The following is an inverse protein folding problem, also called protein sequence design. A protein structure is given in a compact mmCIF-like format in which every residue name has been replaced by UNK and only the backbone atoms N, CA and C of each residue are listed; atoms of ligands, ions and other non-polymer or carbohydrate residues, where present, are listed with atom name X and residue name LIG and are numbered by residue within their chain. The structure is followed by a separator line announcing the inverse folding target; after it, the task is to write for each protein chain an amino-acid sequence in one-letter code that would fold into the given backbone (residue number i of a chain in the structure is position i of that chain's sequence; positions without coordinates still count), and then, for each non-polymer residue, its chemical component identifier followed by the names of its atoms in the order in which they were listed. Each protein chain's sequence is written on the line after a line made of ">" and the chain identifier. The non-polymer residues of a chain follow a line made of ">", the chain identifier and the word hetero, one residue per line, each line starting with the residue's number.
data_IF_648521298926
#
_entry.id   IF_648521298926
#
_cell.length_a   1.000
_cell.length_b   1.000
_cell.length_c   1.000
_cell.angle_alpha   90.00
_cell.angle_beta   90.00
_cell.angle_gamma   90.00
#
_symmetry.space_group_name_H-M   'P 1'
#
loop_
_entity.id
_entity.type
_entity.pdbx_description
1 polymer ?
#
# COMPACT_ATOMS: atom_id res chain seq x y z
N UNK A 1 -17.08 18.86 39.84
CA UNK A 1 -17.79 18.11 38.62
C UNK A 1 -17.59 18.57 36.66
N UNK A 2 -16.56 18.23 36.55
CA UNK A 2 -16.20 18.21 34.95
C UNK A 2 -16.86 17.39 33.97
N UNK A 3 -17.59 18.37 32.87
CA UNK A 3 -17.96 18.10 31.79
C UNK A 3 -16.82 17.84 30.31
N UNK A 4 -16.69 16.68 29.61
CA UNK A 4 -16.12 16.61 28.28
C UNK A 4 -16.52 16.00 27.57
N UNK A 5 -17.07 16.33 25.89
CA UNK A 5 -17.72 16.15 25.41
C UNK A 5 -16.60 15.07 24.51
N UNK A 6 -16.50 13.85 24.80
CA UNK A 6 -15.90 12.94 23.74
C UNK A 6 -16.97 12.62 23.12
N UNK A 7 -17.57 12.84 21.50
CA UNK A 7 -17.41 12.56 20.30
C UNK A 7 -19.05 11.54 19.98
N UNK A 8 -19.36 11.36 21.26
CA UNK A 8 -20.38 10.10 21.49
C UNK A 8 -21.71 10.51 21.43
N UNK A 9 -23.21 9.68 21.38
CA UNK A 9 -24.40 10.61 22.08
C UNK A 9 -24.53 10.91 23.32
N UNK A 10 -23.45 10.25 24.40
CA UNK A 10 -23.60 10.53 25.31
C UNK A 10 -22.73 11.28 26.32
N UNK A 11 -23.04 12.41 27.12
CA UNK A 11 -22.26 13.31 27.60
C UNK A 11 -21.74 12.32 29.32
N UNK A 12 -20.51 12.51 28.89
CA UNK A 12 -19.37 12.14 30.19
C UNK A 12 -19.76 12.87 31.25
N UNK A 13 -19.76 12.73 32.50
CA UNK A 13 -19.68 13.08 33.80
C UNK A 13 -18.21 12.94 34.56
N UNK A 14 -17.82 13.79 34.75
CA UNK A 14 -16.83 13.28 36.16
C UNK A 14 -17.06 13.97 37.49
N UNK A 15 -17.34 13.11 37.92
CA UNK A 15 -17.42 13.71 39.78
C UNK A 15 -16.34 12.56 40.76
N UNK A 16 -16.46 13.07 41.83
CA UNK A 16 -15.94 12.18 43.05
C UNK A 16 -16.71 11.07 42.99
N UNK A 17 -16.10 10.04 43.94
CA UNK A 17 -16.60 9.17 44.11
C UNK A 17 -17.86 9.11 45.46
N UNK A 18 -17.34 9.73 46.69
CA UNK A 18 -18.44 10.20 47.25
C UNK A 18 -19.42 10.93 46.80
N UNK A 19 -19.42 11.51 45.51
CA UNK A 19 -21.01 12.57 44.97
C UNK A 19 -21.34 11.28 44.36
N UNK A 20 -20.62 10.68 43.67
CA UNK A 20 -21.08 9.83 42.66
C UNK A 20 -22.12 8.76 44.08
N UNK A 21 -21.74 7.72 44.91
CA UNK A 21 -22.19 7.20 45.90
C UNK A 21 -23.58 7.66 46.57
N UNK A 22 -23.06 9.00 47.03
CA UNK A 22 -24.49 9.68 47.06
C UNK A 22 -25.62 10.05 46.15
N UNK A 23 -24.95 10.35 44.86
CA UNK A 23 -26.37 10.11 43.84
C UNK A 23 -27.09 8.60 43.40
N UNK A 24 -26.12 7.79 43.54
CA UNK A 24 -26.71 6.95 43.24
C UNK A 24 -26.58 5.67 44.65
N UNK A 25 -27.83 5.03 44.67
CA UNK A 25 -28.37 4.36 46.08
C UNK A 25 -27.30 2.85 46.19
N UNK A 26 -27.00 2.22 44.84
CA UNK A 26 -26.21 1.19 44.79
C UNK A 26 -24.96 1.03 43.68
N UNK A 27 -23.75 2.15 43.31
CA UNK A 27 -23.61 2.26 42.76
C UNK A 27 -22.65 0.89 41.65
N UNK A 28 -23.31 0.26 40.77
CA UNK A 28 -22.15 -0.66 40.35
C UNK A 28 -21.19 -0.36 39.14
N UNK A 29 -19.84 -0.58 39.88
CA UNK A 29 -18.68 0.02 39.03
C UNK A 29 -18.44 -0.72 37.91
N UNK A 30 -18.86 0.03 36.82
CA UNK A 30 -18.32 -0.57 35.40
C UNK A 30 -17.14 -1.31 35.00
N UNK A 31 -16.11 -0.39 35.15
CA UNK A 31 -14.81 -0.77 34.91
C UNK A 31 -13.74 -0.25 35.92
N UNK A 32 -12.45 -0.87 35.91
CA UNK A 32 -11.73 -0.25 36.84
C UNK A 32 -10.38 0.09 35.63
N UNK A 33 -9.64 0.92 35.83
CA UNK A 33 -8.74 0.88 34.81
C UNK A 33 -7.02 1.55 36.00
N UNK A 34 -6.11 0.22 36.36
CA UNK A 34 -5.39 0.73 36.94
C UNK A 34 -4.01 0.56 36.21
N UNK A 35 -2.50 1.03 36.43
CA UNK A 35 -1.74 0.80 36.38
C UNK A 35 -0.20 -0.35 36.94
N UNK A 36 0.13 -1.37 36.21
CA UNK A 36 0.70 -2.23 36.94
C UNK A 36 2.25 -2.01 36.54
N UNK A 37 2.92 -2.64 37.53
CA UNK A 37 4.31 -2.14 37.23
C UNK A 37 4.92 -3.46 36.19
N UNK A 38 5.95 -3.70 35.39
CA UNK A 38 6.39 -4.61 34.76
C UNK A 38 6.29 -5.79 35.53
N UNK A 39 7.04 -6.17 36.31
CA UNK A 39 7.30 -7.18 37.54
C UNK A 39 6.11 -7.98 37.85
N UNK A 40 5.12 -7.32 38.37
CA UNK A 40 3.81 -7.73 38.51
C UNK A 40 2.69 -7.62 37.73
N UNK A 41 2.90 -7.87 36.50
CA UNK A 41 2.45 -7.80 35.47
C UNK A 41 1.79 -9.39 35.15
N UNK A 42 2.48 -10.52 35.18
CA UNK A 42 2.16 -11.72 35.09
C UNK A 42 1.31 -12.43 36.68
N UNK A 43 1.39 -12.17 37.37
CA UNK A 43 0.48 -12.33 38.41
C UNK A 43 -0.74 -11.29 39.06
N UNK A 44 -0.45 -10.68 38.46
CA UNK A 44 -2.26 -9.70 38.45
C UNK A 44 -2.79 -10.10 37.15
N UNK A 45 -2.72 -10.33 36.22
CA UNK A 45 -3.02 -11.43 34.79
C UNK A 45 -3.23 -12.43 35.46
N UNK A 46 -2.85 -13.05 36.03
CA UNK A 46 -3.31 -14.57 36.76
C UNK A 46 -4.98 -14.16 37.53
N UNK A 47 -4.29 -13.43 38.39
CA UNK A 47 -5.39 -12.90 39.66
C UNK A 47 -6.16 -12.55 38.95
N UNK A 48 -6.59 -11.54 37.61
CA UNK A 48 -7.91 -11.63 36.98
C UNK A 48 -8.65 -12.47 36.86
N UNK A 49 -7.72 -13.17 35.82
CA UNK A 49 -8.10 -14.47 35.17
C UNK A 49 -8.88 -15.39 36.05
N UNK A 50 -8.63 -15.68 37.37
CA UNK A 50 -9.04 -16.43 38.09
C UNK A 50 -10.59 -16.26 38.75
N UNK A 51 -10.83 -15.14 38.26
CA UNK A 51 -12.48 -13.98 38.87
C UNK A 51 -13.22 -14.71 37.64
N UNK A 52 -14.06 -15.25 37.44
CA UNK A 52 -15.23 -15.63 37.20
C UNK A 52 -16.18 -14.98 35.83
N UNK A 53 -15.79 -13.32 36.14
CA UNK A 53 -17.20 -12.18 36.29
C UNK A 53 -16.42 -11.61 35.44
N UNK A 54 -15.61 -11.38 34.99
CA UNK A 54 -14.38 -10.17 35.01
C UNK A 54 -13.74 -10.28 33.65
N UNK A 55 -14.30 -9.25 32.45
CA UNK A 55 -13.53 -8.73 31.02
C UNK A 55 -12.38 -8.00 31.50
N UNK A 56 -11.13 -8.62 31.27
CA UNK A 56 -9.86 -6.79 31.19
C UNK A 56 -9.44 -7.04 29.62
N UNK A 57 -8.86 -5.85 29.95
CA UNK A 57 -8.21 -5.72 28.08
C UNK A 57 -6.68 -5.00 28.90
N UNK A 58 -5.62 -5.64 28.65
CA UNK A 58 -4.62 -4.95 29.03
C UNK A 58 -3.72 -4.20 27.59
N UNK A 59 -2.91 -3.04 27.70
CA UNK A 59 -2.55 -2.51 26.68
C UNK A 59 -1.60 -3.51 25.81
N UNK A 60 -0.99 -4.98 26.81
CA UNK A 60 -0.60 -5.31 25.88
C UNK A 60 -1.20 -6.75 24.69
N UNK A 61 -2.27 -7.04 25.64
CA UNK A 61 -4.12 -7.74 24.63
C UNK A 61 -4.20 -6.68 23.24
N UNK A 62 -4.57 -5.60 23.89
CA UNK A 62 -4.83 -4.40 22.78
C UNK A 62 -3.80 -3.97 21.44
N UNK A 63 -2.48 -4.44 22.05
CA UNK A 63 -1.49 -4.08 21.02
C UNK A 63 -1.17 -5.16 20.18
N UNK A 64 -1.53 -6.55 20.51
CA UNK A 64 -1.40 -7.83 19.83
C UNK A 64 -2.41 -7.68 18.74
N UNK A 65 -4.03 -7.06 19.09
CA UNK A 65 -5.13 -7.23 18.48
C UNK A 65 -4.58 -6.27 17.04
N UNK A 66 -4.09 -4.99 17.79
CA UNK A 66 -4.53 -3.84 16.45
C UNK A 66 -3.08 -4.53 15.67
N UNK A 67 -1.84 -4.98 16.05
CA UNK A 67 -0.91 -5.57 15.29
C UNK A 67 -1.34 -6.33 14.65
N UNK A 68 -1.85 -7.20 14.66
CA UNK A 68 -2.90 -8.64 14.12
C UNK A 68 -3.90 -7.83 13.16
N UNK A 69 -4.14 -6.52 13.21
CA UNK A 69 -5.01 -5.91 12.25
C UNK A 69 -4.30 -5.09 11.43
N UNK A 70 -3.39 -4.57 11.36
CA UNK A 70 -2.19 -3.63 10.73
C UNK A 70 -1.74 -4.77 10.16
N UNK A 71 -1.26 -5.97 10.41
CA UNK A 71 -0.70 -6.77 9.10
C UNK A 71 -1.93 -7.43 8.53
N UNK A 72 -3.22 -7.94 8.67
CA UNK A 72 -4.27 -8.30 7.97
C UNK A 72 -4.68 -7.20 6.99
N UNK A 73 -4.27 -5.77 7.25
CA UNK A 73 -4.74 -4.53 6.36
C UNK A 73 -3.50 -4.73 5.23
N UNK A 74 -2.20 -5.08 5.78
CA UNK A 74 -0.83 -5.35 5.15
C UNK A 74 -1.26 -5.90 4.01
N UNK A 75 -1.50 -7.27 4.21
CA UNK A 75 -1.45 -8.64 3.20
C UNK A 75 -2.98 -8.26 2.20
N UNK A 76 -3.64 -7.85 2.94
CA UNK A 76 -5.14 -7.76 1.77
C UNK A 76 -4.82 -6.84 0.86
N UNK A 77 -4.59 -5.49 1.51
CA UNK A 77 -3.77 -4.49 0.50
C UNK A 77 -2.61 -4.59 -0.44
N UNK A 78 -1.58 -5.54 0.26
CA UNK A 78 -0.93 -5.93 -0.62
C UNK A 78 -0.97 -6.73 -1.95
N UNK A 79 -1.97 -7.88 -1.54
CA UNK A 79 -2.74 -8.79 -2.83
C UNK A 79 -3.44 -7.61 -3.43
N UNK A 80 -4.14 -6.87 -3.20
CA UNK A 80 -4.60 -5.87 -4.32
C UNK A 80 -4.20 -5.26 -5.00
N UNK A 81 -2.76 -4.50 -4.33
CA UNK A 81 -1.71 -3.64 -4.63
C UNK A 81 -0.86 -4.74 -6.15
N UNK A 82 -0.99 -6.10 -5.15
CA UNK A 82 -0.09 -6.97 -6.67
C UNK A 82 -0.81 -7.11 -7.78
N UNK A 83 -1.73 -7.45 -7.71
CA UNK A 83 -2.90 -7.79 -8.88
C UNK A 83 -2.82 -6.55 -9.49
N UNK A 84 -3.38 -5.83 -9.36
CA UNK A 84 -3.55 -4.34 -9.59
C UNK A 84 -2.51 -3.98 -10.67
N UNK A 85 -1.17 -3.94 -10.19
CA UNK A 85 0.44 -3.49 -10.71
C UNK A 85 0.60 -4.99 -11.49
N UNK A 86 -0.04 -6.27 -11.18
CA UNK A 86 0.43 -6.84 -12.34
C UNK A 86 -0.05 -6.46 -13.41
N UNK A 87 -1.64 -6.24 -13.31
CA UNK A 87 -2.79 -5.76 -14.50
C UNK A 87 -1.58 -4.43 -15.33
N UNK A 88 -1.57 -3.47 -14.31
CA UNK A 88 -0.51 -2.58 -15.19
C UNK A 88 1.09 -2.90 -16.45
N UNK A 89 1.25 -3.99 -15.45
CA UNK A 89 2.73 -4.42 -16.23
C UNK A 89 2.12 -5.15 -17.71
N UNK A 90 1.24 -5.70 -17.54
CA UNK A 90 0.52 -6.81 -18.68
C UNK A 90 0.41 -5.54 -19.92
N UNK A 91 -0.70 -4.95 -19.13
CA UNK A 91 -0.85 -3.38 -19.95
C UNK A 91 0.15 -2.66 -20.73
N UNK A 92 1.26 -2.24 -19.93
CA UNK A 92 2.18 -1.84 -20.33
C UNK A 92 3.56 -2.37 -21.52
N UNK A 93 3.35 -3.69 -21.34
CA UNK A 93 4.27 -4.68 -22.25
C UNK A 93 3.32 -4.85 -23.04
N UNK A 94 1.79 -4.62 -23.18
CA UNK A 94 0.93 -5.10 -23.92
C UNK A 94 1.50 -3.34 -25.12
N UNK A 95 1.33 -2.43 -25.02
CA UNK A 95 1.84 -1.18 -25.51
C UNK A 95 3.13 -1.43 -25.77
N UNK A 96 3.76 -1.54 -25.61
CA UNK A 96 5.26 -1.86 -26.11
C UNK A 96 5.82 -2.86 -27.08
N UNK A 97 4.70 -4.14 -26.87
CA UNK A 97 5.24 -4.97 -27.98
C UNK A 97 3.95 -4.45 -29.19
N UNK A 98 2.61 -3.99 -29.21
CA UNK A 98 2.40 -3.59 -30.13
C UNK A 98 2.73 -2.22 -30.77
N UNK A 99 3.47 -1.49 -30.03
CA UNK A 99 4.35 -0.64 -30.93
C UNK A 99 5.68 -0.93 -31.59
N UNK A 100 6.19 -1.99 -30.92
CA UNK A 100 7.27 -3.05 -32.11
C UNK A 100 6.65 -3.29 -33.34
N UNK A 101 5.64 -3.94 -32.96
CA UNK A 101 4.87 -4.81 -34.59
C UNK A 101 4.86 -3.42 -35.38
N UNK A 102 3.60 -2.36 -35.01
CA UNK A 102 3.18 -1.43 -35.61
C UNK A 102 4.06 -1.07 -36.63
N UNK A 103 5.44 -0.61 -36.06
CA UNK A 103 6.78 0.46 -36.44
C UNK A 103 7.78 -0.79 -37.39
N UNK A 104 7.38 -1.92 -37.79
CA UNK A 104 8.36 -3.37 -38.42
C UNK A 104 8.57 -2.69 -39.85
N UNK A 105 7.91 -1.78 -40.23
CA UNK A 105 8.24 -1.43 -41.36
C UNK A 105 9.38 -0.04 -41.50
N UNK A 106 9.08 0.94 -40.60
CA UNK A 106 10.19 1.78 -40.33
C UNK A 106 11.07 1.34 -39.75
N UNK A 107 11.28 0.16 -38.57
CA UNK A 107 12.61 -0.57 -38.48
C UNK A 107 13.58 -1.63 -39.49
N UNK A 108 12.45 -1.45 -40.83
CA UNK A 108 13.18 -2.25 -41.96
C UNK A 108 14.01 -1.20 -42.56
N UNK A 109 13.32 -0.30 -42.74
CA UNK A 109 13.58 1.16 -43.61
C UNK A 109 14.97 1.54 -42.84
N UNK A 110 15.28 1.48 -41.31
CA UNK A 110 16.31 1.95 -40.64
C UNK A 110 17.28 0.94 -41.07
N UNK A 111 17.13 0.04 -41.05
CA UNK A 111 17.85 -1.18 -41.37
C UNK A 111 18.95 -0.86 -42.84
N UNK A 112 17.74 -0.64 -43.61
CA UNK A 112 18.68 -0.58 -45.31
C UNK A 112 19.07 0.61 -44.90
N UNK A 113 18.93 1.92 -44.09
CA UNK A 113 19.75 2.86 -44.44
C UNK A 113 21.19 2.12 -43.74
N UNK A 114 21.18 1.34 -43.20
CA UNK A 114 22.46 0.66 -42.30
C UNK A 114 22.40 0.92 -41.19
N UNK A 115 21.27 0.86 -40.21
CA UNK A 115 21.42 1.15 -38.88
C UNK A 115 21.43 -0.15 -38.32
N UNK A 116 22.38 -0.42 -37.27
CA UNK A 116 22.38 -1.80 -36.61
C UNK A 116 21.84 -2.28 -35.97
N UNK A 117 21.63 -3.91 -35.65
CA UNK A 117 20.21 -4.31 -34.70
C UNK A 117 20.04 -3.95 -33.38
N UNK A 118 21.64 -3.62 -32.60
CA UNK A 118 22.07 -3.23 -31.68
C UNK A 118 21.44 -1.72 -31.27
N UNK A 119 21.42 -1.12 -32.32
CA UNK A 119 20.73 0.48 -32.48
C UNK A 119 19.67 0.83 -32.31
N UNK A 120 18.61 -0.47 -33.37
CA UNK A 120 17.13 0.16 -32.77
C UNK A 120 16.48 -0.62 -31.82
N UNK A 121 17.69 -1.70 -31.21
CA UNK A 121 16.97 -2.52 -29.59
C UNK A 121 17.49 -1.48 -28.91
N UNK A 122 18.26 -0.47 -28.91
CA UNK A 122 18.93 0.64 -28.07
C UNK A 122 17.55 1.69 -28.06
N UNK A 123 17.07 2.35 -29.62
CA UNK A 123 16.36 2.86 -29.42
C UNK A 123 14.84 2.89 -28.92
N UNK A 124 14.29 1.35 -29.05
CA UNK A 124 13.11 0.77 -28.32
C UNK A 124 13.13 1.04 -27.18
N UNK A 125 14.18 0.65 -26.58
CA UNK A 125 14.72 0.68 -24.76
C UNK A 125 14.18 2.07 -24.23
N UNK A 126 14.91 3.32 -24.80
CA UNK A 126 15.00 4.53 -24.82
C UNK A 126 13.91 4.87 -24.62
N UNK A 127 12.66 4.58 -25.89
CA UNK A 127 11.34 4.76 -25.79
C UNK A 127 10.53 3.81 -24.76
N UNK A 128 10.93 2.92 -24.12
CA UNK A 128 10.39 2.41 -22.79
C UNK A 128 10.80 3.14 -21.40
N UNK A 129 12.19 3.59 -21.46
CA UNK A 129 12.21 4.61 -20.44
C UNK A 129 11.45 5.65 -20.46
N UNK A 130 11.44 6.27 -21.70
CA UNK A 130 10.96 7.83 -21.74
C UNK A 130 9.04 7.62 -21.21
N UNK A 131 8.40 6.14 -21.30
CA UNK A 131 7.01 6.07 -20.95
C UNK A 131 7.65 5.86 -19.63
N UNK A 132 8.76 5.13 -19.02
CA UNK A 132 8.53 5.04 -17.68
C UNK A 132 8.57 6.35 -16.73
N UNK A 133 9.51 7.75 -17.48
CA UNK A 133 9.74 8.69 -16.87
C UNK A 133 8.78 9.34 -16.44
N UNK A 134 7.72 9.15 -17.94
CA UNK A 134 6.40 9.97 -17.85
C UNK A 134 5.38 9.34 -16.81
N UNK A 135 5.49 7.98 -16.76
CA UNK A 135 4.53 7.25 -15.45
C UNK A 135 5.45 7.48 -13.68
N UNK A 136 6.57 7.70 -13.90
CA UNK A 136 7.22 8.69 -12.87
C UNK A 136 6.51 9.58 -12.67
N UNK A 137 6.86 10.82 -13.18
CA UNK A 137 6.43 11.95 -13.30
C UNK A 137 4.84 12.54 -13.16
N UNK A 138 4.11 11.48 -13.49
CA UNK A 138 2.85 11.98 -12.88
C UNK A 138 2.29 10.71 -11.98
N UNK A 139 2.59 9.10 -11.84
CA UNK A 139 2.16 8.63 -10.59
C UNK A 139 3.28 8.89 -9.20
N UNK A 140 4.09 8.69 -9.03
CA UNK A 140 4.69 9.48 -7.50
C UNK A 140 4.07 10.33 -7.26
N UNK A 141 3.90 11.65 -7.86
CA UNK A 141 3.04 12.74 -7.11
C UNK A 141 1.72 12.76 -6.96
N UNK A 142 0.75 11.34 -7.57
CA UNK A 142 -0.75 11.55 -7.54
C UNK A 142 -0.25 10.42 -6.30
N UNK A 143 0.52 9.53 -6.53
CA UNK A 143 0.58 8.28 -4.87
C UNK A 143 0.88 8.97 -3.92
N UNK A 144 2.15 9.97 -3.80
CA UNK A 144 2.20 11.24 -2.94
C UNK A 144 1.09 12.06 -1.82
N UNK A 145 -0.17 12.70 -3.06
CA UNK A 145 -1.42 13.05 -2.70
C UNK A 145 -2.19 11.65 -1.77
N UNK A 146 -2.44 10.92 -2.42
CA UNK A 146 -3.09 10.11 -1.79
C UNK A 146 -2.43 9.53 -0.70
N UNK A 147 -1.70 9.19 -0.57
CA UNK A 147 -0.65 9.05 0.94
C UNK A 147 -0.89 9.78 2.12
N UNK A 148 -1.03 11.40 1.55
CA UNK A 148 -1.20 12.15 2.51
C UNK A 148 -2.22 12.93 2.73
N UNK A 149 -3.17 12.67 1.81
CA UNK A 149 -4.52 13.39 1.85
C UNK A 149 -5.64 12.39 2.51
N UNK A 150 -5.65 11.64 1.58
CA UNK A 150 -6.98 10.29 1.53
C UNK A 150 -6.20 9.61 2.47
N UNK A 151 -5.06 8.83 2.52
CA UNK A 151 -5.36 8.10 4.18
C UNK A 151 -5.42 8.44 4.77
N UNK A 152 -4.78 9.41 5.52
CA UNK A 152 -5.15 10.22 6.32
C UNK A 152 -6.45 10.36 7.27
N UNK A 153 -6.86 10.77 6.15
CA UNK A 153 -8.70 11.59 6.06
C UNK A 153 -8.97 9.39 6.27
N UNK A 154 -9.38 8.52 6.19
CA UNK A 154 -9.65 7.14 7.10
C UNK A 154 -9.57 6.87 8.20
N UNK A 155 -7.87 7.11 7.98
CA UNK A 155 -7.50 6.68 9.14
C UNK A 155 -7.26 7.46 10.69
N UNK A 156 -7.28 8.65 10.67
CA UNK A 156 -6.97 9.61 11.62
C UNK A 156 -7.96 9.73 12.03
N UNK A 157 -9.25 9.13 12.12
CA UNK A 157 -10.54 8.80 12.76
C UNK A 157 -10.20 8.82 14.39
N UNK A 158 -10.86 9.59 15.45
CA UNK A 158 -10.65 9.19 16.94
C UNK A 158 -10.47 8.03 17.30
N UNK A 159 -11.68 7.66 17.38
CA UNK A 159 -11.72 5.38 17.40
C UNK A 159 -10.24 4.75 16.43
N UNK A 160 -10.01 5.47 15.43
CA UNK A 160 -8.49 4.59 15.14
C UNK A 160 -7.16 5.42 15.48
N UNK A 161 -7.29 5.60 16.96
CA UNK A 161 -5.84 6.97 16.93
C UNK A 161 -4.58 5.98 17.25
N UNK A 162 -4.99 4.59 17.34
CA UNK A 162 -3.45 3.62 17.54
C UNK A 162 -3.29 3.44 15.80
N UNK A 163 -3.94 4.00 15.26
CA UNK A 163 -3.12 3.57 13.79
C UNK A 163 -2.63 4.80 12.98
N UNK A 164 -1.31 5.37 13.42
CA UNK A 164 -0.49 6.11 12.95
C UNK A 164 -0.30 6.02 11.54
N UNK A 165 -0.80 6.58 10.32
CA UNK A 165 0.27 6.26 8.98
C UNK A 165 1.54 7.27 8.30
N UNK A 166 2.30 6.84 8.69
CA UNK A 166 3.17 7.68 8.35
C UNK A 166 4.04 7.64 6.85
N UNK A 167 3.69 8.45 5.83
CA UNK A 167 3.95 8.74 4.72
C UNK A 167 5.26 7.82 4.48
N UNK A 168 5.50 6.72 4.61
CA UNK A 168 7.26 6.00 3.69
C UNK A 168 7.51 6.70 2.71
N UNK A 169 8.96 6.91 2.35
CA UNK A 169 9.39 7.41 0.96
C UNK A 169 9.29 5.63 0.52
N UNK A 170 10.36 4.89 0.90
CA UNK A 170 10.49 3.53 0.66
C UNK A 170 9.72 2.89 -0.41
N UNK A 171 8.46 2.59 -0.16
CA UNK A 171 7.24 2.27 -1.41
C UNK A 171 7.47 2.71 -2.52
N UNK A 172 8.03 4.42 -2.78
CA UNK A 172 7.80 5.17 -3.98
C UNK A 172 8.86 4.55 -4.43
N UNK A 173 10.23 4.51 -3.74
CA UNK A 173 11.46 4.18 -4.15
C UNK A 173 11.20 2.86 -4.94
N UNK A 174 10.96 1.85 -4.51
CA UNK A 174 10.62 0.43 -4.62
C UNK A 174 9.79 1.12 -6.17
N UNK A 175 8.58 1.26 -6.20
CA UNK A 175 7.57 1.04 -7.60
C UNK A 175 8.48 1.90 -8.60
N UNK A 176 8.81 3.18 -8.44
CA UNK A 176 10.26 3.47 -9.28
C UNK A 176 11.05 2.94 -10.14
N UNK A 177 11.74 2.28 -9.15
CA UNK A 177 13.23 0.74 -9.55
C UNK A 177 12.11 -0.09 -10.43
N UNK A 178 10.96 -0.69 -10.16
CA UNK A 178 10.54 -2.12 -10.52
C UNK A 178 10.08 -1.27 -12.08
N UNK A 179 9.02 -0.32 -12.14
CA UNK A 179 8.84 0.16 -13.46
C UNK A 179 10.33 0.60 -13.89
N UNK A 180 11.47 0.58 -13.99
CA UNK A 180 12.79 1.52 -14.65
C UNK A 180 12.93 0.15 -15.18
N UNK A 181 12.97 -1.22 -14.23
CA UNK A 181 13.11 -2.63 -14.83
C UNK A 181 12.72 -3.11 -15.37
N UNK A 182 10.90 -2.78 -15.86
CA UNK A 182 10.22 -3.32 -16.44
C UNK A 182 10.56 -2.65 -17.88
N UNK A 183 10.75 -1.56 -17.74
CA UNK A 183 10.82 -0.67 -18.90
C UNK A 183 11.96 -0.68 -19.98
N UNK A 184 13.14 -1.21 -19.06
CA UNK A 184 14.26 -1.89 -20.09
C UNK A 184 13.81 -3.79 -20.26
N UNK A 185 13.35 -4.03 -19.37
CA UNK A 185 13.67 -5.75 -19.66
C UNK A 185 12.87 -6.18 -20.72
N UNK A 186 11.37 -5.29 -20.86
CA UNK A 186 10.00 -5.46 -21.89
C UNK A 186 10.39 -5.31 -23.52
N UNK A 187 10.72 -4.05 -23.60
CA UNK A 187 11.46 -3.77 -25.00
C UNK A 187 12.75 -4.83 -25.41
N UNK A 188 13.90 -4.89 -24.70
CA UNK A 188 14.88 -5.80 -24.62
C UNK A 188 14.38 -7.08 -25.61
N UNK A 189 13.22 -7.87 -24.45
CA UNK A 189 12.94 -9.30 -24.47
C UNK A 189 11.96 -9.67 -25.65
N UNK A 190 11.10 -7.92 -26.16
CA UNK A 190 9.86 -8.15 -26.97
C UNK A 190 11.28 -8.02 -28.66
N UNK A 191 12.14 -6.92 -28.28
CA UNK A 191 13.05 -7.01 -29.77
C UNK A 191 13.86 -8.36 -29.60
N UNK A 192 14.47 -8.87 -28.80
CA UNK A 192 14.92 -10.27 -29.09
C UNK A 192 13.74 -11.57 -29.63
N UNK A 193 12.70 -11.41 -29.12
CA UNK A 193 11.41 -12.61 -29.70
C UNK A 193 11.26 -11.90 -31.49
N UNK A 194 11.21 -10.48 -31.78
CA UNK A 194 10.39 -10.35 -33.32
C UNK A 194 11.63 -10.73 -34.13
N UNK A 195 13.06 -10.57 -33.68
CA UNK A 195 14.14 -10.78 -34.42
C UNK A 195 14.38 -12.15 -34.90
N UNK A 196 13.94 -13.08 -34.19
CA UNK A 196 13.48 -14.97 -34.59
C UNK A 196 12.83 -14.80 -36.11
N UNK A 197 12.10 -13.92 -36.16
CA UNK A 197 10.96 -14.14 -36.74
C UNK A 197 11.47 -13.44 -38.68
N UNK A 198 11.76 -14.62 -39.63
CA UNK A 198 12.75 -13.91 -40.98
C UNK A 198 12.28 -12.84 -41.84
N UNK A 199 12.88 -11.78 -42.02
CA UNK A 199 12.43 -10.51 -42.85
C UNK A 199 12.00 -10.47 -43.84
N UNK A 200 11.73 -11.63 -44.88
CA UNK A 200 10.74 -12.30 -45.64
C UNK A 200 9.24 -12.78 -45.15
N UNK A 201 9.25 -13.15 -44.44
CA UNK A 201 7.94 -13.33 -43.55
C UNK A 201 7.20 -12.05 -43.53
N UNK A 202 8.05 -10.80 -42.78
CA UNK A 202 7.53 -9.78 -42.25
C UNK A 202 7.01 -8.84 -43.46
N UNK A 203 7.89 -9.59 -44.78
CA UNK A 203 6.94 -8.32 -46.13
C UNK A 203 5.98 -9.11 -46.45
N UNK A 204 6.06 -10.33 -46.29
CA UNK A 204 4.58 -11.03 -46.91
C UNK A 204 3.49 -11.15 -45.75
N UNK A 205 3.26 -10.57 -44.96
CA UNK A 205 2.05 -10.60 -43.72
C UNK A 205 0.97 -9.22 -44.37
N UNK A 206 1.27 -8.33 -45.66
CA UNK A 206 1.06 -7.45 -46.04
C UNK A 206 0.36 -7.42 -47.34
N UNK A 207 0.25 -8.80 -48.18
CA UNK A 207 -0.63 -9.04 -49.03
C UNK A 207 -1.70 -9.65 -48.04
#
# INVERSE_FOLDING_TARGET
>A
VGYTDVGGDCPIFYMSNEMFVELYNNPAIMSYVFDVEKEHFLPATEYINSLPTVEYASSETLAQTMNGLKQTIFIIGGLIGFLLGSIGLVNFSNIIITGIINRQREFATLESIGMTKKQINKLTVLEGLFYAFLICVMGLPLSLIVANTILPTFFNQPDLWLFTIQPTIFPLILEGIVICVVAIIVPHVSFRYFRKTSIVARLRVVE
#
